data_IF_329812004987
#
_entry.id   IF_329812004987
#
_cell.length_a   1.000
_cell.length_b   1.000
_cell.length_c   1.000
_cell.angle_alpha   90.00
_cell.angle_beta   90.00
_cell.angle_gamma   90.00
#
_symmetry.space_group_name_H-M   'P 1'
#
loop_
_entity.id
_entity.type
_entity.pdbx_description
1 polymer ?
#
# COMPACT_ATOMS: atom_id res chain seq x y z
N UNK A 1 -49.96 17.84 17.59
CA UNK A 1 -49.61 16.95 16.61
C UNK A 1 -47.86 17.33 16.69
N UNK A 2 -46.94 16.23 17.52
CA UNK A 2 -45.82 16.63 17.20
C UNK A 2 -45.40 15.39 16.16
N UNK A 3 -45.16 16.06 15.42
CA UNK A 3 -44.18 14.74 14.61
C UNK A 3 -42.81 14.85 14.74
N UNK A 4 -42.34 13.94 15.48
CA UNK A 4 -40.92 13.52 15.49
C UNK A 4 -40.54 12.55 14.46
N UNK A 5 -39.42 13.54 13.60
CA UNK A 5 -38.76 13.36 12.81
C UNK A 5 -37.40 12.41 13.70
N UNK A 6 -37.25 11.48 13.62
CA UNK A 6 -35.91 10.86 14.69
C UNK A 6 -35.35 10.48 12.89
N UNK A 7 -34.49 11.20 12.88
CA UNK A 7 -33.38 11.03 11.74
C UNK A 7 -32.56 10.09 12.37
N UNK A 8 -32.83 9.10 11.24
CA UNK A 8 -31.93 7.69 11.18
C UNK A 8 -30.81 8.19 10.80
N UNK A 9 -29.50 8.43 12.00
CA UNK A 9 -28.29 9.06 11.57
C UNK A 9 -27.75 7.37 11.09
N UNK A 10 -27.65 7.01 9.72
CA UNK A 10 -26.89 5.83 9.02
C UNK A 10 -25.53 5.89 9.32
N UNK A 11 -25.37 5.73 10.49
CA UNK A 11 -23.51 6.17 10.66
C UNK A 11 -23.04 5.15 9.52
N UNK A 12 -22.42 5.62 8.61
CA UNK A 12 -21.60 4.98 7.26
C UNK A 12 -20.44 4.91 7.82
N UNK A 13 -19.88 3.66 8.80
CA UNK A 13 -18.66 3.38 9.44
C UNK A 13 -17.94 2.34 7.79
N UNK A 14 -18.80 1.86 7.46
CA UNK A 14 -18.44 0.40 6.79
C UNK A 14 -17.24 0.84 5.65
N UNK A 15 -16.84 1.09 5.40
CA UNK A 15 -15.54 1.07 4.51
C UNK A 15 -13.86 1.48 4.95
N UNK A 16 -13.53 2.52 5.68
CA UNK A 16 -12.39 2.27 6.62
C UNK A 16 -11.69 1.62 7.51
N UNK A 17 -12.55 0.69 7.89
CA UNK A 17 -11.81 -0.31 9.00
C UNK A 17 -11.36 -1.43 8.72
N UNK A 18 -11.44 -1.41 6.85
CA UNK A 18 -10.65 -2.53 6.08
C UNK A 18 -9.65 -2.16 5.80
N UNK A 19 -9.73 -0.73 5.07
CA UNK A 19 -8.23 -0.64 3.86
C UNK A 19 -7.00 -0.64 5.51
N UNK A 20 -5.82 -1.78 5.19
CA UNK A 20 -4.67 -1.60 5.25
C UNK A 20 -3.80 -0.60 4.88
N UNK A 21 -3.08 0.10 6.12
CA UNK A 21 -2.31 1.31 5.90
C UNK A 21 -0.71 0.59 4.71
N UNK A 22 0.09 1.16 4.33
CA UNK A 22 1.21 0.59 3.23
C UNK A 22 1.65 0.09 4.41
N UNK A 23 1.70 0.69 5.47
CA UNK A 23 2.85 0.50 6.62
C UNK A 23 2.63 -1.44 6.95
N UNK A 24 1.58 -1.24 7.02
CA UNK A 24 0.22 -2.53 8.26
C UNK A 24 0.70 -3.71 6.43
N UNK A 25 0.71 -3.62 5.17
CA UNK A 25 0.94 -4.54 4.18
C UNK A 25 2.25 -4.81 3.85
N UNK A 26 3.15 -3.80 4.35
CA UNK A 26 4.57 -4.55 4.02
C UNK A 26 5.40 -5.33 4.94
N UNK A 27 4.21 -4.46 6.60
CA UNK A 27 5.01 -5.96 6.91
C UNK A 27 3.95 -7.51 7.13
N UNK A 28 2.91 -7.08 7.08
CA UNK A 28 1.90 -8.83 6.34
C UNK A 28 2.28 -9.45 5.54
N UNK A 29 2.91 -8.77 4.52
CA UNK A 29 3.36 -9.41 3.31
C UNK A 29 4.78 -9.85 3.36
N UNK A 30 5.58 -9.49 4.35
CA UNK A 30 6.80 -9.64 4.67
C UNK A 30 7.62 -9.10 3.47
N UNK A 31 7.33 -7.77 3.08
CA UNK A 31 8.41 -7.26 2.26
C UNK A 31 9.90 -6.42 3.60
N UNK A 32 9.59 -6.74 4.78
CA UNK A 32 10.87 -6.24 5.37
C UNK A 32 11.70 -7.46 5.40
N UNK A 33 11.75 -8.81 5.46
CA UNK A 33 12.33 -9.89 5.14
C UNK A 33 13.55 -9.08 3.99
N UNK A 34 13.29 -8.73 2.75
CA UNK A 34 14.09 -8.36 1.99
C UNK A 34 14.43 -6.74 1.64
N UNK A 35 13.68 -6.11 2.38
CA UNK A 35 13.81 -4.71 2.13
C UNK A 35 14.23 -4.03 3.56
N UNK A 36 14.21 -2.94 3.91
CA UNK A 36 14.61 -1.57 4.69
C UNK A 36 14.05 -0.89 4.71
N UNK A 37 13.77 0.13 5.28
CA UNK A 37 13.75 1.94 5.08
C UNK A 37 15.07 2.37 4.41
N UNK A 38 15.92 2.17 5.05
CA UNK A 38 17.12 2.90 4.79
C UNK A 38 18.46 2.08 4.54
N UNK A 39 18.68 0.74 4.52
CA UNK A 39 19.73 -0.35 4.73
C UNK A 39 19.16 -1.34 3.67
N UNK A 40 20.46 -1.09 2.85
CA UNK A 40 20.07 -2.53 1.50
C UNK A 40 19.98 -3.75 2.09
N UNK A 41 19.88 -4.47 1.93
CA UNK A 41 19.49 -5.78 2.08
C UNK A 41 19.26 -6.81 1.08
N UNK A 42 18.56 -7.73 0.88
CA UNK A 42 18.98 -8.63 -0.53
C UNK A 42 18.12 -7.65 -1.60
N UNK A 43 17.16 -7.01 -1.01
CA UNK A 43 17.07 -5.92 -1.83
C UNK A 43 16.95 -4.24 -1.35
N UNK A 44 16.96 -3.58 -2.66
CA UNK A 44 17.05 -1.63 -2.14
C UNK A 44 16.28 -1.30 -1.31
N UNK A 45 16.91 -0.24 -0.67
CA UNK A 45 15.91 0.73 0.23
C UNK A 45 15.02 0.94 0.06
N UNK A 46 13.72 1.08 0.61
CA UNK A 46 12.49 1.55 0.24
C UNK A 46 12.83 3.43 -0.32
N UNK A 47 14.39 4.14 0.83
CA UNK A 47 14.38 5.32 0.20
C UNK A 47 15.13 5.41 -0.79
N UNK A 48 15.90 4.65 -1.52
CA UNK A 48 16.59 4.11 -2.97
C UNK A 48 15.55 4.20 -4.08
N UNK A 49 14.40 3.35 -3.44
CA UNK A 49 13.46 3.12 -4.16
C UNK A 49 12.57 4.62 -4.71
N UNK A 50 12.31 4.94 -3.82
CA UNK A 50 11.46 6.22 -3.80
C UNK A 50 12.61 7.01 -4.54
N UNK A 51 13.74 7.38 -4.24
CA UNK A 51 14.54 7.97 -5.22
C UNK A 51 14.48 8.24 -6.58
N UNK A 52 14.86 6.96 -6.95
CA UNK A 52 14.72 6.60 -8.23
C UNK A 52 13.80 6.54 -9.10
N UNK A 53 12.50 6.35 -8.44
CA UNK A 53 10.93 6.58 -9.17
C UNK A 53 10.25 8.41 -8.77
N UNK A 54 11.30 8.62 -8.10
CA UNK A 54 10.77 10.26 -7.66
C UNK A 54 10.02 11.35 -9.02
N UNK A 55 10.40 11.51 -9.77
CA UNK A 55 9.48 11.88 -11.29
C UNK A 55 9.18 10.95 -11.75
N UNK A 56 8.61 9.94 -11.92
CA UNK A 56 7.94 8.85 -12.47
C UNK A 56 6.63 8.89 -11.88
N UNK A 57 5.39 9.16 -12.57
CA UNK A 57 3.74 9.46 -12.57
C UNK A 57 3.35 8.65 -12.19
N UNK A 58 4.11 7.29 -13.41
CA UNK A 58 3.91 5.94 -13.95
C UNK A 58 4.04 5.13 -12.63
N UNK A 59 5.69 5.48 -11.69
CA UNK A 59 5.93 4.29 -11.22
C UNK A 59 5.12 3.30 -9.92
N UNK A 60 3.79 4.18 -9.71
CA UNK A 60 3.05 2.97 -8.63
C UNK A 60 2.06 2.11 -9.48
N UNK A 61 1.73 2.46 -10.72
CA UNK A 61 1.01 1.24 -11.74
C UNK A 61 2.52 0.43 -12.31
N UNK A 62 3.46 0.67 -12.15
CA UNK A 62 4.42 -0.35 -12.91
C UNK A 62 4.88 -1.16 -11.66
N UNK A 63 4.83 -0.65 -10.54
CA UNK A 63 5.71 -1.41 -9.36
C UNK A 63 4.97 -2.30 -9.20
N UNK A 64 3.53 -1.96 -9.26
CA UNK A 64 2.00 -2.58 -8.36
C UNK A 64 2.12 -4.30 -9.44
N UNK A 65 2.42 -3.89 -11.02
CA UNK A 65 2.07 -4.39 -11.51
C UNK A 65 3.47 -5.66 -11.21
N UNK A 66 4.67 -5.18 -11.26
CA UNK A 66 5.95 -5.54 -11.22
C UNK A 66 5.47 -6.67 -9.81
N UNK A 67 5.40 -6.39 -8.77
CA UNK A 67 4.86 -7.06 -7.76
C UNK A 67 3.93 -8.27 -7.83
N UNK A 68 2.41 -8.18 -8.63
CA UNK A 68 1.48 -9.04 -8.86
C UNK A 68 1.82 -9.52 -9.76
N UNK A 69 2.57 -9.67 -10.76
CA UNK A 69 3.81 -10.76 -11.74
C UNK A 69 4.34 -11.19 -11.49
N UNK A 70 5.81 -10.68 -10.97
CA UNK A 70 6.72 -11.10 -10.54
C UNK A 70 7.61 -11.20 -11.05
N UNK A 71 7.74 -9.89 -11.80
CA UNK A 71 8.84 -9.96 -12.77
C UNK A 71 10.35 -9.30 -12.36
N UNK A 72 10.88 -10.05 -12.01
CA UNK A 72 12.26 -9.36 -11.55
C UNK A 72 12.25 -9.24 -10.27
N UNK A 73 11.19 -9.73 -9.35
CA UNK A 73 11.31 -9.71 -8.33
C UNK A 73 9.78 -10.77 -8.12
N UNK A 74 10.45 -11.94 -6.68
CA UNK A 74 8.88 -12.48 -6.29
C UNK A 74 7.74 -12.33 -6.07
N UNK A 75 6.83 -12.78 -6.54
CA UNK A 75 5.40 -12.56 -6.68
C UNK A 75 4.78 -12.39 -5.44
N UNK A 76 3.79 -11.80 -5.17
CA UNK A 76 3.78 -11.16 -3.92
C UNK A 76 1.87 -11.59 -4.09
N UNK A 77 1.34 -12.60 -3.05
CA UNK A 77 -0.35 -12.85 -2.94
C UNK A 77 -0.55 -11.96 -1.79
N UNK A 78 -1.47 -10.46 -3.11
CA UNK A 78 -2.01 -9.91 -2.25
C UNK A 78 -2.87 -9.30 -3.50
N UNK A 79 -3.99 -8.56 -3.02
CA UNK A 79 -4.96 -7.76 -3.93
C UNK A 79 -4.19 -6.78 -4.36
N UNK A 80 -4.29 -6.09 -5.24
CA UNK A 80 -4.37 -4.85 -6.26
C UNK A 80 -4.74 -3.89 -5.41
N UNK A 81 -5.19 -3.35 -4.53
CA UNK A 81 -5.47 -2.10 -3.25
C UNK A 81 -4.21 -2.28 -1.98
N UNK A 82 -4.14 -3.51 -1.80
CA UNK A 82 -2.92 -3.90 -0.96
C UNK A 82 -1.75 -3.54 -1.88
N UNK A 83 -1.53 -4.03 -2.67
CA UNK A 83 -0.09 -3.57 -3.33
C UNK A 83 0.01 -2.01 -3.75
N UNK A 84 -0.89 -1.55 -4.37
CA UNK A 84 -1.18 -0.06 -3.92
C UNK A 84 -0.96 0.75 -2.84
N UNK A 85 -1.42 0.18 -1.80
CA UNK A 85 -1.12 1.22 -0.97
C UNK A 85 0.20 0.36 -0.09
N UNK A 86 1.12 -0.74 -0.30
CA UNK A 86 2.71 -1.15 0.01
C UNK A 86 3.33 -0.18 -0.61
N UNK A 87 2.92 -0.13 -2.44
CA UNK A 87 3.77 0.98 -3.12
C UNK A 87 3.78 2.49 -2.83
N UNK A 88 2.68 2.72 -2.21
CA UNK A 88 2.47 4.27 -2.29
C UNK A 88 2.95 4.37 -1.15
N UNK A 89 3.62 3.53 -0.10
CA UNK A 89 3.81 3.87 1.44
C UNK A 89 5.44 3.90 1.17
N UNK A 90 6.10 2.77 0.09
CA UNK A 90 7.63 2.81 -0.06
C UNK A 90 7.87 3.99 -1.00
N UNK A 91 6.97 4.17 -1.61
CA UNK A 91 7.20 5.64 -2.81
C UNK A 91 7.30 6.85 -1.72
N UNK A 92 6.29 6.81 -0.77
CA UNK A 92 6.48 8.51 0.34
C UNK A 92 7.55 8.02 1.13
N UNK A 93 8.94 7.46 1.18
CA UNK A 93 10.03 7.70 1.94
C UNK A 93 11.03 8.38 1.59
#
# INVERSE_FOLDING_TARGET
MKVQLIGAVIALAAGAAFAQSGADVVKSKGCTKCHDVSAKKMGPSWKDIAAKHKDDKEAEGKLTAKLKEGQGHPKIQASDAELKAAVGYVLSQ
#
